data_IF_217370753076
#
_entry.id   IF_217370753076
#
_cell.length_a   1.000
_cell.length_b   1.000
_cell.length_c   1.000
_cell.angle_alpha   90.00
_cell.angle_beta   90.00
_cell.angle_gamma   90.00
#
_symmetry.space_group_name_H-M   'P 1'
#
loop_
_entity.id
_entity.type
_entity.pdbx_description
1 polymer ?
#
# COMPACT_ATOMS: atom_id res chain seq x y z
N UNK A 1 2.02 22.10 14.37
CA UNK A 1 2.06 20.25 14.08
C UNK A 1 0.95 19.81 14.17
N UNK A 2 0.80 18.86 13.49
CA UNK A 2 -1.04 17.73 12.60
C UNK A 2 -0.86 17.08 14.24
N UNK A 3 -1.84 17.22 14.42
CA UNK A 3 -2.06 16.47 16.06
C UNK A 3 -2.68 15.05 15.27
N UNK A 4 -1.78 13.65 15.40
CA UNK A 4 -1.94 12.49 14.59
C UNK A 4 -3.17 12.02 15.75
N UNK A 5 -4.05 11.16 14.97
CA UNK A 5 -5.36 10.67 15.99
C UNK A 5 -4.85 9.09 15.81
N UNK A 6 -4.70 8.55 14.66
CA UNK A 6 -4.58 7.30 14.42
C UNK A 6 -2.72 6.99 14.50
N UNK A 7 -2.61 5.84 15.74
CA UNK A 7 -0.77 5.47 15.36
C UNK A 7 -0.41 4.66 14.27
N UNK A 8 0.36 5.16 13.41
CA UNK A 8 0.79 4.19 12.34
C UNK A 8 1.25 3.01 12.83
N UNK A 9 1.97 2.14 12.31
CA UNK A 9 2.87 0.81 12.77
C UNK A 9 3.57 0.59 11.34
N UNK A 10 5.17 0.74 11.94
CA UNK A 10 6.32 0.57 10.73
C UNK A 10 6.91 -0.48 10.76
N UNK A 11 7.00 -1.36 9.31
CA UNK A 11 7.62 -2.35 9.35
C UNK A 11 8.52 -2.36 8.23
N UNK A 12 9.12 -2.98 7.80
CA UNK A 12 9.95 -4.08 6.42
C UNK A 12 9.37 -5.32 6.44
N UNK A 13 8.75 -5.66 5.26
CA UNK A 13 8.52 -6.78 4.45
C UNK A 13 9.31 -7.08 3.11
N UNK A 14 9.75 -8.61 3.35
CA UNK A 14 10.34 -9.23 1.96
C UNK A 14 9.01 -9.16 0.67
N UNK A 15 9.07 -8.30 -0.32
CA UNK A 15 8.45 -8.25 -1.81
C UNK A 15 8.97 -8.47 -2.75
N UNK A 16 9.16 -9.52 -3.33
CA UNK A 16 9.85 -10.42 -4.32
C UNK A 16 11.16 -10.26 -3.84
N UNK A 17 12.46 -9.04 -4.30
CA UNK A 17 13.85 -9.29 -3.89
C UNK A 17 14.65 -8.08 -3.07
N UNK A 18 13.28 -6.75 -2.69
CA UNK A 18 12.69 -5.75 -2.19
C UNK A 18 12.74 -5.95 -0.55
N UNK A 19 13.24 -4.97 0.56
CA UNK A 19 13.21 -4.79 1.48
C UNK A 19 12.16 -3.83 1.36
N UNK A 20 10.41 -3.94 1.60
CA UNK A 20 9.41 -2.80 1.57
C UNK A 20 9.55 -2.32 2.68
N UNK A 21 9.33 -0.80 2.79
CA UNK A 21 8.52 -0.43 3.72
C UNK A 21 7.30 -0.16 4.16
N UNK A 22 6.43 -0.45 4.91
CA UNK A 22 4.94 -0.68 5.01
C UNK A 22 4.65 -0.30 6.15
N UNK A 23 3.54 1.10 6.15
CA UNK A 23 2.83 1.58 7.44
C UNK A 23 1.64 0.62 7.46
N UNK A 24 1.46 0.51 8.83
CA UNK A 24 -0.31 0.02 8.63
C UNK A 24 -0.92 0.69 9.78
N UNK A 25 -2.33 0.70 9.76
CA UNK A 25 -3.19 1.46 11.23
C UNK A 25 -4.33 0.60 11.23
N UNK A 26 -4.72 0.53 12.43
CA UNK A 26 -5.93 -0.45 12.80
C UNK A 26 -5.36 -1.75 12.87
N UNK A 27 -6.11 -2.88 13.12
CA UNK A 27 -5.77 -4.72 12.93
C UNK A 27 -6.43 -5.36 12.22
N UNK A 28 -6.20 -6.39 11.83
CA UNK A 28 -7.03 -6.69 10.93
C UNK A 28 -8.01 -7.81 11.66
N UNK A 29 -9.09 -7.66 11.11
CA UNK A 29 -10.35 -8.46 11.36
C UNK A 29 -10.87 -9.33 9.89
N UNK A 30 -11.46 -10.49 10.77
CA UNK A 30 -11.81 -11.26 9.05
C UNK A 30 -13.10 -10.71 8.53
N UNK A 31 -13.99 -10.39 9.83
CA UNK A 31 -15.58 -9.81 9.73
C UNK A 31 -14.77 -8.34 8.84
N UNK A 32 -14.28 -7.61 8.42
CA UNK A 32 -13.84 -6.32 7.24
C UNK A 32 -12.87 -6.36 6.75
N UNK A 33 -13.32 -5.72 5.03
CA UNK A 33 -11.94 -5.82 3.80
C UNK A 33 -10.96 -4.77 4.14
N UNK A 34 -10.10 -5.35 4.11
CA UNK A 34 -8.94 -4.46 4.22
C UNK A 34 -8.45 -3.53 3.45
N UNK A 35 -8.22 -2.26 3.49
CA UNK A 35 -7.60 -1.23 2.84
C UNK A 35 -6.49 -0.89 2.14
N UNK A 36 -6.41 -1.03 1.25
CA UNK A 36 -5.12 -0.63 0.62
C UNK A 36 -4.39 0.13 0.24
N UNK A 37 -3.45 1.59 0.72
CA UNK A 37 -3.36 2.98 -0.20
C UNK A 37 -2.06 2.72 -0.52
N UNK A 38 -1.92 2.97 -1.66
CA UNK A 38 -1.07 3.57 -2.94
C UNK A 38 -0.43 4.56 -3.48
N UNK A 39 0.32 5.09 -2.95
CA UNK A 39 1.01 6.63 -3.27
C UNK A 39 1.37 7.02 -4.84
N UNK A 40 1.52 8.63 -4.71
CA UNK A 40 1.45 9.16 -6.08
C UNK A 40 3.39 9.02 -6.38
N UNK A 41 3.41 9.39 -7.66
CA UNK A 41 4.99 9.67 -7.52
C UNK A 41 5.76 10.58 -6.98
N UNK A 42 7.42 10.39 -6.58
CA UNK A 42 7.89 11.56 -5.53
C UNK A 42 7.01 11.52 -4.12
N UNK A 43 6.25 10.45 -3.58
CA UNK A 43 5.24 10.66 -2.50
C UNK A 43 5.63 8.89 -1.96
N UNK A 44 4.80 9.22 -0.54
CA UNK A 44 5.53 8.09 0.80
C UNK A 44 4.13 7.51 1.57
N UNK A 45 4.01 6.03 1.72
CA UNK A 45 2.93 5.84 2.19
C UNK A 45 2.47 6.89 3.65
N UNK A 46 3.13 7.63 4.18
CA UNK A 46 3.21 8.52 5.53
C UNK A 46 2.20 9.59 5.18
N UNK A 47 2.14 10.01 3.57
CA UNK A 47 0.75 11.11 3.20
C UNK A 47 -0.50 10.76 3.44
N UNK A 48 -0.91 9.36 4.22
CA UNK A 48 -2.04 9.15 3.72
C UNK A 48 -2.41 9.24 5.27
N UNK A 49 -1.72 9.50 6.36
CA UNK A 49 -1.92 9.77 7.69
C UNK A 49 -3.50 10.95 7.76
N UNK A 50 -3.52 11.55 7.20
CA UNK A 50 -4.52 13.00 7.09
C UNK A 50 -6.02 11.97 6.41
N UNK A 51 -6.22 10.83 5.33
CA UNK A 51 -6.92 10.45 4.93
C UNK A 51 -7.44 9.50 6.07
N UNK A 52 -6.42 8.74 6.84
CA UNK A 52 -6.72 7.37 8.05
C UNK A 52 -7.26 8.17 9.16
N UNK A 53 -6.76 9.61 9.08
CA UNK A 53 -7.35 10.20 10.60
C UNK A 53 -8.86 10.27 10.52
N UNK A 54 -9.25 10.54 9.48
CA UNK A 54 -10.36 11.24 8.74
C UNK A 54 -11.51 10.01 8.50
N UNK A 55 -11.06 8.68 8.46
CA UNK A 55 -12.06 7.97 8.37
C UNK A 55 -12.14 7.37 9.91
N UNK A 56 -13.38 6.35 9.89
CA UNK A 56 -13.66 5.82 11.06
C UNK A 56 -12.70 5.03 11.61
N UNK A 57 -12.91 4.82 12.69
CA UNK A 57 -11.35 4.26 13.52
C UNK A 57 -11.42 2.47 13.03
N UNK A 58 -12.01 2.24 11.91
CA UNK A 58 -12.76 0.94 11.85
C UNK A 58 -12.27 -0.45 10.91
N UNK A 59 -11.36 0.81 9.97
CA UNK A 59 -10.55 0.19 9.48
C UNK A 59 -9.00 -0.27 9.37
N UNK A 60 -8.71 -1.53 8.85
CA UNK A 60 -7.69 -1.37 8.91
C UNK A 60 -6.58 -1.23 7.78
N UNK A 61 -6.00 -0.69 7.76
CA UNK A 61 -5.18 -0.04 6.36
C UNK A 61 -3.34 -0.23 6.17
N UNK A 62 -3.40 -0.68 5.27
CA UNK A 62 -1.68 -0.89 5.13
C UNK A 62 -1.63 -0.07 3.88
N UNK A 63 -0.43 0.56 3.81
CA UNK A 63 0.33 1.23 2.77
C UNK A 63 1.62 1.20 2.55
N UNK A 64 2.28 1.04 1.46
CA UNK A 64 3.54 0.77 1.27
C UNK A 64 4.22 1.72 0.35
N UNK A 65 5.37 2.00 0.79
CA UNK A 65 6.36 3.07 0.56
C UNK A 65 6.76 2.04 -1.24
N UNK A 66 6.45 2.63 -2.36
CA UNK A 66 6.65 2.18 -3.40
C UNK A 66 8.17 1.73 -3.66
N UNK A 67 8.51 0.75 -4.63
CA UNK A 67 9.96 0.66 -4.68
C UNK A 67 10.61 2.00 -5.23
N UNK A 68 11.54 2.22 -4.77
CA UNK A 68 12.24 3.50 -5.07
C UNK A 68 12.24 4.94 -4.46
N UNK A 69 11.08 4.82 -3.35
CA UNK A 69 10.41 5.87 -2.65
C UNK A 69 10.32 5.34 -1.04
N UNK A 70 10.34 6.31 -0.31
CA UNK A 70 10.40 6.54 1.32
C UNK A 70 11.54 5.72 1.45
N UNK A 71 11.20 4.82 2.57
CA UNK A 71 12.19 4.27 3.22
C UNK A 71 12.47 2.37 2.72
N UNK A 72 11.60 2.05 1.30
CA UNK A 72 11.63 1.07 0.51
C UNK A 72 12.97 1.03 -0.10
N UNK A 73 14.07 -0.32 -0.42
CA UNK A 73 14.65 -0.58 -1.15
C UNK A 73 14.59 -0.04 -2.62
N UNK A 74 15.55 0.82 -3.33
CA UNK A 74 15.53 1.03 -4.64
C UNK A 74 15.93 -0.31 -4.99
N UNK A 75 15.91 -0.87 -6.11
CA UNK A 75 15.99 -1.83 -7.07
C UNK A 75 17.61 -0.72 -7.96
N UNK A 76 18.47 -1.89 -8.06
CA UNK A 76 19.58 -1.13 -9.03
C UNK A 76 19.40 -0.98 -10.37
N UNK A 77 18.65 -0.24 -9.93
CA UNK A 77 18.21 -0.08 -11.91
C UNK A 77 17.64 1.87 -11.99
N UNK A 78 17.80 1.75 -13.12
CA UNK A 78 16.82 3.63 -13.69
C UNK A 78 15.60 3.39 -14.24
N UNK A 79 15.36 1.93 -14.52
CA UNK A 79 13.99 1.93 -14.96
C UNK A 79 13.03 1.41 -13.61
N UNK A 80 11.83 2.41 -13.69
CA UNK A 80 10.77 2.30 -12.82
C UNK A 80 9.21 2.18 -13.87
N UNK A 81 9.04 1.13 -14.67
CA UNK A 81 7.78 0.92 -14.97
C UNK A 81 6.50 0.00 -14.06
N UNK A 82 5.25 0.20 -14.76
CA UNK A 82 4.44 -0.18 -14.39
C UNK A 82 4.36 -1.81 -14.54
N UNK A 83 4.19 -2.34 -14.43
CA UNK A 83 4.03 -4.22 -14.64
C UNK A 83 5.15 -4.75 -12.82
N UNK A 84 6.17 -3.81 -12.85
CA UNK A 84 6.64 -3.93 -11.46
C UNK A 84 6.11 -3.27 -10.33
N UNK A 85 5.41 -2.02 -10.43
CA UNK A 85 4.40 -2.04 -9.43
C UNK A 85 3.51 -2.97 -9.12
N UNK A 86 2.80 -3.27 -10.36
CA UNK A 86 1.91 -4.58 -10.56
C UNK A 86 2.29 -5.97 -9.65
N UNK A 87 3.18 -6.18 -10.38
CA UNK A 87 3.99 -7.79 -9.23
C UNK A 87 4.39 -7.13 -7.80
N UNK A 88 5.09 -5.56 -7.63
CA UNK A 88 4.93 -5.94 -6.20
C UNK A 88 3.99 -5.41 -5.43
N UNK A 89 2.64 -5.24 -6.05
CA UNK A 89 1.54 -5.16 -5.60
C UNK A 89 0.88 -6.27 -5.08
N UNK A 90 0.70 -7.30 -6.40
CA UNK A 90 0.61 -8.57 -6.27
C UNK A 90 1.46 -9.17 -5.06
N UNK A 91 2.48 -9.00 -5.07
CA UNK A 91 3.21 -9.59 -4.00
C UNK A 91 2.80 -9.32 -2.40
N UNK A 92 2.71 -7.75 -1.89
CA UNK A 92 2.50 -7.36 -1.14
C UNK A 92 0.71 -7.67 -0.55
N UNK A 93 -0.38 -7.92 -1.32
CA UNK A 93 -1.21 -8.31 -1.21
C UNK A 93 -1.35 -9.97 -0.53
N UNK A 94 -0.60 -11.19 -1.21
CA UNK A 94 -0.67 -12.03 -0.86
C UNK A 94 0.22 -12.28 0.35
N UNK A 95 1.37 -11.46 0.86
CA UNK A 95 1.90 -10.96 2.10
C UNK A 95 0.73 -10.81 3.02
N UNK A 96 0.13 -10.39 3.04
CA UNK A 96 -0.69 -9.43 3.69
C UNK A 96 -2.29 -10.21 4.34
N UNK A 97 -3.60 -10.53 3.16
CA UNK A 97 -4.29 -10.64 3.07
C UNK A 97 -4.53 -12.34 2.66
N UNK A 98 -3.54 -12.56 1.74
CA UNK A 98 -3.63 -14.14 1.37
C UNK A 98 -4.81 -13.76 -0.03
N UNK A 99 -5.48 -14.75 -0.06
CA UNK A 99 -6.39 -14.80 -1.07
C UNK A 99 -8.15 -13.73 -0.84
N UNK A 100 -7.88 -12.96 0.27
CA UNK A 100 -8.83 -12.23 0.70
C UNK A 100 -9.26 -10.74 0.23
N UNK A 101 -9.96 -10.61 -0.74
CA UNK A 101 -10.41 -9.39 -1.53
C UNK A 101 -9.90 -8.09 -0.79
N UNK A 102 -9.58 -6.87 -0.79
CA UNK A 102 -9.44 -5.32 -0.68
C UNK A 102 -10.18 -4.23 -1.38
N UNK A 103 -10.05 -3.45 -0.06
CA UNK A 103 -10.39 -1.75 -1.01
C UNK A 103 -9.32 -1.41 -1.29
N UNK A 104 -8.91 -0.74 -2.51
CA UNK A 104 -7.39 -0.34 -2.94
C UNK A 104 -7.91 1.41 -3.52
N UNK A 105 -7.28 1.75 -2.98
CA UNK A 105 -7.31 3.44 -3.19
C UNK A 105 -5.98 3.63 -3.59
N UNK A 106 -6.00 4.53 -4.47
CA UNK A 106 -4.84 5.00 -4.89
C UNK A 106 -4.67 6.14 -5.52
N UNK A 107 -3.40 7.17 -5.06
CA UNK A 107 -3.66 8.25 -5.52
C UNK A 107 -2.48 8.61 -6.36
N UNK A 108 -2.69 9.40 -7.54
CA UNK A 108 -1.68 9.96 -9.08
C UNK A 108 -1.51 8.23 -9.16
N UNK A 109 -0.27 8.53 -9.82
CA UNK A 109 0.44 7.39 -10.13
C UNK A 109 -0.07 5.55 -9.28
N UNK A 110 -0.22 6.07 -8.21
CA UNK A 110 -0.71 4.81 -7.48
C UNK A 110 -2.46 4.60 -8.16
N UNK A 111 -3.23 5.68 -7.95
CA UNK A 111 -4.05 5.43 -8.84
C UNK A 111 -4.04 4.52 -10.20
N UNK A 112 -3.29 5.00 -11.43
CA UNK A 112 -3.10 4.20 -12.38
C UNK A 112 -2.88 3.00 -12.03
N UNK A 113 -1.58 2.67 -11.31
CA UNK A 113 -1.35 1.25 -10.37
C UNK A 113 -3.10 0.33 -10.58
N UNK A 114 -3.81 1.38 -9.24
CA UNK A 114 -4.74 0.34 -8.69
C UNK A 114 -5.94 -0.08 -9.88
N UNK A 115 -5.54 1.04 -10.77
CA UNK A 115 -7.18 1.16 -11.96
C UNK A 115 -6.39 -0.82 -13.07
N UNK A 116 -5.15 -0.69 -13.28
CA UNK A 116 -4.76 -1.79 -13.96
C UNK A 116 -4.58 -2.83 -13.07
N UNK A 117 -4.31 -3.03 -11.79
CA UNK A 117 -4.21 -3.98 -10.77
C UNK A 117 -5.61 -4.59 -10.91
N UNK A 118 -6.78 -3.63 -10.72
CA UNK A 118 -8.52 -3.80 -10.49
C UNK A 118 -8.30 -4.68 -12.41
N UNK A 119 -8.05 -4.11 -12.93
CA UNK A 119 -8.23 -4.97 -14.50
C UNK A 119 -7.97 -6.32 -14.83
N UNK A 120 -6.23 -6.43 -14.35
CA UNK A 120 -6.14 -7.73 -14.44
C UNK A 120 -6.19 -8.86 -13.42
N UNK A 121 -6.60 -8.51 -12.14
CA UNK A 121 -6.95 -9.32 -10.60
C UNK A 121 -7.74 -8.90 -10.27
N UNK A 122 -8.99 -8.66 -11.03
CA UNK A 122 -10.53 -8.50 -10.36
C UNK A 122 -11.20 -8.77 -9.36
N UNK A 123 -11.13 -10.01 -9.22
CA UNK A 123 -11.02 -11.22 -8.04
C UNK A 123 -10.51 -10.47 -6.31
N UNK A 124 -8.99 -9.68 -7.26
CA UNK A 124 -8.87 -9.15 -5.72
C UNK A 124 -8.94 -8.07 -5.32
N UNK A 125 -10.05 -7.62 -5.61
CA UNK A 125 -11.08 -6.18 -5.48
C UNK A 125 -12.50 -6.35 -5.23
#
# INVERSE_FOLDING_TARGET
MYPIQTVSRSEFVPIRHLRYHVLQWGTPSPDKTPLVMVHGWMDVAASFQFIVDALSNDHWVIAPDWRGFGLTETPGTDNFWFPDYLADLDQLLDHYVGDRPVHLLGHSMGGHVATMYAGIRPERI
#
